data_IF_858472526490
#
_entry.id   IF_858472526490
#
_cell.length_a   1.000
_cell.length_b   1.000
_cell.length_c   1.000
_cell.angle_alpha   90.00
_cell.angle_beta   90.00
_cell.angle_gamma   90.00
#
_symmetry.space_group_name_H-M   'P 1'
#
loop_
_entity.id
_entity.type
_entity.pdbx_description
1 polymer ?
#
# COMPACT_ATOMS: atom_id res chain seq x y z
N UNK A 1 30.66 -4.13 85.33
CA UNK A 1 30.40 -5.14 86.15
C UNK A 1 29.52 -6.07 85.09
N UNK A 2 30.24 -7.61 85.07
CA UNK A 2 28.98 -8.90 84.89
C UNK A 2 27.72 -8.42 85.16
N UNK A 3 26.83 -8.84 83.83
CA UNK A 3 26.63 -10.59 83.20
C UNK A 3 25.81 -10.13 82.19
N UNK A 4 25.70 -11.19 81.04
CA UNK A 4 25.08 -12.22 80.70
C UNK A 4 23.73 -12.46 81.44
N UNK A 5 22.54 -13.23 81.19
CA UNK A 5 22.61 -14.39 79.97
C UNK A 5 20.92 -14.40 79.62
N UNK A 6 20.16 -14.95 78.92
CA UNK A 6 20.87 -15.41 77.53
C UNK A 6 19.39 -15.75 76.37
N UNK A 7 19.09 -16.24 75.14
CA UNK A 7 17.97 -16.19 74.09
C UNK A 7 17.34 -17.24 74.51
N UNK A 8 16.28 -16.91 73.82
CA UNK A 8 15.56 -17.77 72.65
C UNK A 8 14.67 -17.69 71.74
N UNK A 9 14.56 -18.15 70.39
CA UNK A 9 13.89 -17.78 69.45
C UNK A 9 12.32 -18.84 69.62
N UNK A 10 11.27 -18.60 69.01
CA UNK A 10 11.37 -18.01 67.74
C UNK A 10 9.63 -17.67 67.42
N UNK A 11 10.09 -16.74 65.73
CA UNK A 11 8.73 -16.49 64.87
C UNK A 11 7.07 -16.28 65.31
N UNK A 12 6.88 -15.27 65.09
CA UNK A 12 6.68 -14.06 64.21
C UNK A 12 4.99 -14.93 63.58
N UNK A 13 4.12 -13.75 63.69
CA UNK A 13 3.37 -12.46 63.03
C UNK A 13 2.61 -13.11 61.85
N UNK A 14 1.28 -13.17 61.75
CA UNK A 14 0.10 -11.99 62.61
C UNK A 14 0.19 -10.99 61.62
N UNK A 15 -0.72 -10.04 61.73
CA UNK A 15 -1.86 -9.37 60.39
C UNK A 15 -2.01 -8.54 60.05
N UNK A 16 -2.67 -7.82 59.22
CA UNK A 16 -3.80 -7.69 59.02
C UNK A 16 -4.80 -5.88 60.34
N UNK A 17 -5.08 -5.64 59.09
CA UNK A 17 -5.76 -4.32 59.89
C UNK A 17 -5.54 -2.77 59.47
N UNK A 18 -6.30 -1.72 59.21
CA UNK A 18 -6.35 -0.21 59.39
C UNK A 18 -6.77 -0.09 60.45
N UNK A 19 -6.17 1.34 61.20
CA UNK A 19 -6.18 2.72 60.71
C UNK A 19 -6.05 3.63 62.32
N UNK A 20 -6.42 4.78 61.79
CA UNK A 20 -6.48 6.04 61.04
C UNK A 20 -5.66 7.52 61.28
N UNK A 21 -5.83 8.31 60.93
CA UNK A 21 -5.20 9.83 61.66
C UNK A 21 -4.11 10.59 61.81
N UNK A 22 -3.63 11.58 61.25
CA UNK A 22 -4.63 12.95 61.49
C UNK A 22 -3.75 14.11 60.49
N UNK A 23 -4.93 15.03 60.15
CA UNK A 23 -4.69 16.16 59.12
C UNK A 23 -3.56 17.24 59.73
N UNK A 24 -2.75 18.43 58.77
CA UNK A 24 -3.08 19.68 58.48
C UNK A 24 -2.23 19.93 57.30
N UNK A 25 -2.86 21.49 56.71
CA UNK A 25 -2.51 21.72 55.23
C UNK A 25 -1.27 22.61 55.36
N UNK A 26 -0.78 23.12 53.94
CA UNK A 26 -0.98 23.93 53.37
C UNK A 26 -0.63 24.12 52.00
N UNK A 27 -0.88 24.82 50.93
CA UNK A 27 -0.67 26.10 49.71
C UNK A 27 0.05 25.29 48.72
N UNK A 28 -1.32 25.23 47.45
CA UNK A 28 -0.71 25.98 45.84
C UNK A 28 0.33 25.50 44.80
N UNK A 29 -0.28 24.47 44.16
CA UNK A 29 0.23 25.66 43.00
C UNK A 29 -0.61 24.37 41.63
N UNK A 30 -1.81 25.07 41.17
CA UNK A 30 -2.59 24.97 40.28
C UNK A 30 -1.23 25.25 38.60
N UNK A 31 -1.36 23.69 38.30
CA UNK A 31 -0.86 23.15 37.38
C UNK A 31 -1.71 22.18 36.40
N UNK A 32 -2.66 23.19 35.43
CA UNK A 32 -3.05 22.42 34.31
C UNK A 32 -2.57 21.19 33.97
N UNK A 33 -3.00 19.94 33.70
CA UNK A 33 -2.65 18.78 32.88
C UNK A 33 -2.81 19.58 31.21
N UNK A 34 -2.30 19.89 30.62
CA UNK A 34 -2.37 20.33 29.22
C UNK A 34 -2.03 18.58 28.73
N UNK A 35 -2.68 18.22 27.78
CA UNK A 35 -2.64 17.13 27.31
C UNK A 35 -1.20 17.43 26.27
N UNK A 36 -0.53 16.20 26.06
CA UNK A 36 0.66 16.66 25.31
C UNK A 36 0.73 16.37 23.86
N UNK A 37 0.70 17.84 23.33
CA UNK A 37 0.25 18.18 21.97
C UNK A 37 1.60 17.78 21.64
N UNK A 38 1.78 16.02 20.89
CA UNK A 38 3.02 15.90 20.41
C UNK A 38 2.54 14.78 19.45
N UNK A 39 1.69 15.68 17.97
CA UNK A 39 1.96 14.88 16.63
C UNK A 39 3.12 14.95 15.87
N UNK A 40 4.05 14.49 16.52
CA UNK A 40 5.22 14.42 15.58
C UNK A 40 5.15 12.94 14.97
N UNK A 41 4.41 12.62 14.37
CA UNK A 41 4.46 11.12 13.38
C UNK A 41 6.21 10.71 12.79
N UNK A 42 6.25 9.65 13.00
CA UNK A 42 8.02 9.25 13.08
C UNK A 42 8.00 9.17 11.69
N UNK A 43 9.22 9.79 11.48
CA UNK A 43 10.08 9.62 10.37
C UNK A 43 10.60 8.47 10.02
N UNK A 44 10.06 7.94 8.48
CA UNK A 44 10.53 6.27 8.14
C UNK A 44 11.97 6.26 7.15
N UNK A 45 12.55 5.30 7.66
CA UNK A 45 14.06 5.05 7.37
C UNK A 45 14.05 5.39 5.71
N UNK A 46 13.17 4.53 5.05
CA UNK A 46 13.04 4.06 3.91
C UNK A 46 11.59 3.83 3.73
N UNK A 47 10.88 4.32 2.52
CA UNK A 47 9.70 4.06 1.50
C UNK A 47 9.75 3.88 0.24
N UNK A 48 8.94 2.88 -0.21
CA UNK A 48 8.43 2.20 -1.88
C UNK A 48 7.40 3.57 -1.77
N UNK A 49 7.20 4.27 -3.22
CA UNK A 49 6.15 4.99 -3.36
C UNK A 49 5.89 4.66 -5.83
N UNK A 50 4.59 4.89 -5.44
CA UNK A 50 4.22 4.30 -6.99
C UNK A 50 3.38 5.42 -7.15
N UNK A 51 3.71 6.41 -8.35
CA UNK A 51 3.19 7.84 -8.12
C UNK A 51 1.72 7.61 -9.24
N UNK A 52 0.25 7.93 -8.99
CA UNK A 52 -0.67 7.72 -9.38
C UNK A 52 -0.70 8.70 -10.53
N UNK A 53 -0.76 9.93 -10.15
CA UNK A 53 -0.91 11.50 -10.80
C UNK A 53 -0.46 12.48 -11.33
N UNK A 54 -0.48 13.41 -12.13
CA UNK A 54 0.51 14.02 -12.21
C UNK A 54 0.46 15.39 -11.43
N UNK A 55 2.12 15.83 -10.81
CA UNK A 55 1.59 17.00 -9.92
C UNK A 55 0.87 18.16 -9.80
N UNK A 56 0.05 18.19 -8.69
CA UNK A 56 -1.00 19.39 -8.91
C UNK A 56 -0.51 20.33 -8.08
N UNK A 57 -0.05 21.43 -7.95
CA UNK A 57 0.04 22.98 -7.27
C UNK A 57 -1.24 23.56 -7.16
N UNK A 58 -1.29 24.09 -6.12
CA UNK A 58 -2.01 26.04 -5.60
C UNK A 58 -1.26 26.45 -4.16
N UNK A 59 -1.53 27.62 -4.65
CA UNK A 59 -0.78 28.41 -3.44
C UNK A 59 -1.78 28.32 -2.02
N UNK A 60 -1.18 28.05 -0.28
CA UNK A 60 -1.46 27.48 0.85
C UNK A 60 -0.78 29.21 1.46
N UNK A 61 -1.42 29.68 2.78
CA UNK A 61 -1.21 30.28 3.32
C UNK A 61 0.16 30.03 4.01
N UNK A 62 0.95 31.16 4.75
CA UNK A 62 2.07 30.38 4.39
C UNK A 62 2.89 32.18 5.64
N UNK A 63 2.61 31.99 6.76
CA UNK A 63 3.53 32.26 7.79
C UNK A 63 5.00 33.18 7.86
N UNK A 64 5.68 32.06 6.98
CA UNK A 64 7.39 32.32 6.45
C UNK A 64 7.55 33.05 5.04
N UNK A 65 6.22 33.27 4.80
CA UNK A 65 6.85 33.72 3.56
C UNK A 65 6.19 35.36 3.51
N UNK A 66 6.90 36.73 3.09
CA UNK A 66 7.29 37.78 2.82
C UNK A 66 5.50 37.81 2.60
N UNK A 67 5.03 37.53 1.24
CA UNK A 67 3.86 37.77 1.03
C UNK A 67 2.54 36.86 1.54
N UNK A 68 2.76 36.36 2.60
CA UNK A 68 1.69 35.47 3.55
C UNK A 68 1.44 33.98 2.95
N UNK A 69 1.61 33.69 1.56
CA UNK A 69 1.66 32.72 0.39
C UNK A 69 3.03 32.09 0.04
N UNK A 70 2.91 30.70 -0.20
CA UNK A 70 3.83 30.23 -1.01
C UNK A 70 3.17 28.78 -1.24
N UNK A 71 3.55 28.33 -2.50
CA UNK A 71 3.17 27.18 -3.44
C UNK A 71 3.32 25.96 -2.57
N UNK A 72 2.18 24.85 -2.57
CA UNK A 72 2.59 23.61 -2.31
C UNK A 72 2.51 22.74 -3.57
N UNK A 73 3.39 21.61 -4.07
CA UNK A 73 2.92 20.82 -4.71
C UNK A 73 2.45 19.80 -4.52
N UNK A 74 1.80 19.09 -4.95
CA UNK A 74 0.96 17.63 -4.23
C UNK A 74 1.06 16.36 -5.36
N UNK A 75 0.91 15.24 -5.24
CA UNK A 75 0.46 14.16 -6.09
C UNK A 75 -0.14 12.66 -5.17
N UNK A 76 -1.01 12.14 -5.85
CA UNK A 76 -1.27 10.62 -4.93
C UNK A 76 -0.59 9.62 -5.41
N UNK A 77 -0.06 8.94 -4.37
CA UNK A 77 0.72 7.26 -4.49
C UNK A 77 -0.31 6.50 -3.91
N UNK A 78 0.80 5.59 -4.31
CA UNK A 78 0.71 4.73 -3.38
C UNK A 78 1.94 4.05 -2.52
N UNK A 79 1.98 4.17 -1.22
CA UNK A 79 3.28 4.06 -0.19
C UNK A 79 2.90 2.90 1.00
N UNK A 80 3.48 1.86 0.97
CA UNK A 80 3.30 0.91 2.11
C UNK A 80 1.80 0.27 1.56
N UNK A 81 1.42 0.11 0.36
CA UNK A 81 0.31 -0.35 -0.02
C UNK A 81 -1.08 0.31 0.13
N UNK A 82 -0.99 1.76 0.59
CA UNK A 82 -1.89 2.52 0.64
C UNK A 82 -1.93 3.41 -0.12
N UNK A 83 -3.25 4.14 -0.85
CA UNK A 83 -3.08 5.78 -1.12
C UNK A 83 -3.06 6.23 -0.19
N UNK A 84 -2.17 7.55 -0.51
CA UNK A 84 -1.95 8.28 0.19
C UNK A 84 -1.28 9.89 -0.58
N UNK A 85 -1.34 11.14 -0.21
CA UNK A 85 -0.91 12.31 -0.57
C UNK A 85 0.69 12.59 -0.38
N UNK A 86 1.62 12.79 -1.44
CA UNK A 86 2.90 12.91 -1.11
C UNK A 86 3.09 14.32 -1.37
N UNK A 87 3.46 15.37 -0.82
CA UNK A 87 3.77 16.82 -0.69
C UNK A 87 5.38 17.31 -0.69
N UNK A 88 5.22 18.77 -1.49
CA UNK A 88 6.79 19.32 -1.14
C UNK A 88 6.42 20.68 -1.25
N UNK A 89 7.29 21.90 -0.48
CA UNK A 89 7.44 23.06 -0.76
C UNK A 89 8.42 23.25 -1.59
N UNK A 90 9.10 22.71 -2.50
CA UNK A 90 10.54 22.60 -3.22
C UNK A 90 9.78 22.56 -4.47
N UNK A 91 9.83 23.26 -5.20
CA UNK A 91 9.69 23.46 -6.91
C UNK A 91 10.73 22.74 -7.76
N UNK A 92 11.77 22.64 -7.22
CA UNK A 92 13.08 22.46 -7.97
C UNK A 92 13.04 20.19 -7.25
N UNK A 93 11.78 20.11 -6.13
CA UNK A 93 11.76 18.44 -6.09
C UNK A 93 10.29 18.23 -7.03
N UNK A 94 9.73 18.75 -7.46
CA UNK A 94 8.35 18.50 -8.15
C UNK A 94 8.45 17.52 -9.10
N UNK A 95 8.90 17.93 -10.07
CA UNK A 95 9.77 17.11 -11.53
C UNK A 95 10.46 16.20 -11.20
N UNK A 96 10.76 16.11 -10.04
CA UNK A 96 11.14 14.23 -9.34
C UNK A 96 10.17 13.06 -9.03
N UNK A 97 8.96 13.89 -9.37
CA UNK A 97 7.75 13.06 -8.96
C UNK A 97 7.00 12.59 -10.15
N UNK A 98 7.49 11.64 -11.44
CA UNK A 98 7.17 11.73 -12.59
C UNK A 98 5.55 10.76 -11.94
N UNK A 99 4.53 10.90 -12.96
CA UNK A 99 3.35 10.06 -12.75
C UNK A 99 3.99 8.66 -13.31
N UNK A 100 3.55 7.44 -13.28
CA UNK A 100 3.71 6.30 -13.10
C UNK A 100 5.16 5.63 -12.99
N UNK A 101 5.78 6.15 -12.45
CA UNK A 101 7.04 6.08 -11.74
C UNK A 101 7.04 5.49 -10.35
N UNK A 102 7.82 4.72 -10.02
CA UNK A 102 8.27 3.84 -9.15
C UNK A 102 9.88 4.83 -8.05
N UNK A 103 9.26 5.25 -6.97
CA UNK A 103 10.67 6.23 -6.22
C UNK A 103 10.95 5.71 -4.72
N UNK A 104 11.64 5.72 -4.62
CA UNK A 104 12.28 5.54 -3.40
C UNK A 104 12.78 6.20 -2.44
N UNK A 105 12.24 6.90 -1.75
CA UNK A 105 12.15 8.19 -0.48
C UNK A 105 13.09 7.41 0.44
N UNK A 106 14.42 7.83 0.76
CA UNK A 106 14.67 7.80 2.14
C UNK A 106 14.84 9.08 3.31
N UNK A 107 14.83 8.95 4.36
CA UNK A 107 14.09 9.68 5.40
C UNK A 107 12.97 10.40 5.01
N UNK A 108 11.80 10.03 4.69
CA UNK A 108 10.72 10.75 4.61
C UNK A 108 9.51 11.11 6.20
N UNK A 109 9.21 12.09 5.93
CA UNK A 109 8.72 12.64 7.06
C UNK A 109 6.97 12.40 6.76
N UNK A 110 6.01 11.95 8.08
CA UNK A 110 4.99 11.93 7.68
C UNK A 110 4.22 13.71 8.44
N UNK A 111 2.83 14.26 7.95
CA UNK A 111 2.30 14.93 8.15
C UNK A 111 1.18 14.65 8.18
N UNK A 112 -0.05 15.08 9.52
CA UNK A 112 -0.95 14.89 9.86
C UNK A 112 -2.13 15.09 8.74
N UNK A 113 -1.96 16.58 8.47
CA UNK A 113 -2.64 16.93 7.41
C UNK A 113 -2.44 16.63 5.86
N UNK A 114 -1.10 16.30 4.96
CA UNK A 114 -0.65 16.57 3.83
C UNK A 114 0.16 15.20 3.14
N UNK A 115 -0.36 14.03 4.76
CA UNK A 115 0.45 12.86 3.96
C UNK A 115 2.07 12.89 4.15
N UNK A 116 2.68 12.31 3.34
CA UNK A 116 3.75 12.56 3.04
C UNK A 116 4.90 13.25 2.71
N UNK A 117 5.43 14.26 3.26
CA UNK A 117 6.28 15.21 3.05
C UNK A 117 7.64 15.52 2.81
N UNK A 118 7.86 15.68 1.33
CA UNK A 118 9.54 15.63 1.33
C UNK A 118 9.84 16.64 1.74
N UNK A 119 11.23 16.88 3.08
CA UNK A 119 11.78 17.45 3.41
C UNK A 119 12.82 18.40 3.04
N UNK A 120 13.52 19.24 3.45
CA UNK A 120 15.22 19.37 2.74
C UNK A 120 16.13 18.12 2.39
N UNK A 121 15.69 16.92 3.97
CA UNK A 121 16.50 15.83 3.87
C UNK A 121 16.26 15.03 3.42
N UNK A 122 14.91 14.97 2.81
CA UNK A 122 14.79 13.58 2.37
C UNK A 122 15.49 13.63 0.80
N UNK A 123 15.89 12.19 0.78
CA UNK A 123 16.62 11.85 -0.51
C UNK A 123 15.50 10.67 -0.97
N UNK A 124 15.36 12.09 -2.63
CA UNK A 124 14.65 10.69 -3.56
C UNK A 124 15.34 9.93 -4.01
N UNK A 125 15.21 8.69 -4.11
CA UNK A 125 16.32 7.83 -4.81
C UNK A 125 15.57 7.20 -6.13
N UNK A 126 15.99 7.06 -7.16
CA UNK A 126 15.80 6.12 -8.42
C UNK A 126 16.32 4.88 -7.94
N UNK A 127 15.82 3.59 -8.01
CA UNK A 127 16.04 2.21 -7.67
C UNK A 127 17.61 1.83 -8.38
N UNK A 128 18.40 1.65 -7.41
CA UNK A 128 19.63 2.01 -7.16
C UNK A 128 19.87 1.63 -8.47
N UNK A 129 21.03 1.68 -9.43
CA UNK A 129 21.68 0.71 -9.99
C UNK A 129 23.25 0.88 -9.46
N UNK A 130 23.04 -0.64 -9.15
CA UNK A 130 24.16 -1.30 -8.52
C UNK A 130 25.25 -1.36 -9.16
N UNK A 131 26.84 -1.08 -9.06
CA UNK A 131 28.10 -1.51 -10.02
C UNK A 131 28.18 -0.79 -11.34
N UNK A 132 27.44 0.37 -11.49
CA UNK A 132 27.15 0.74 -13.20
C UNK A 132 25.95 -0.01 -13.93
N UNK A 133 25.53 -1.43 -13.29
CA UNK A 133 24.88 -2.27 -13.98
C UNK A 133 23.37 -1.24 -13.41
N UNK A 134 22.56 -1.39 -14.48
CA UNK A 134 21.22 -0.94 -14.03
C UNK A 134 20.19 -2.35 -13.73
N UNK A 135 19.61 -2.20 -12.88
CA UNK A 135 18.78 -3.67 -11.77
C UNK A 135 17.63 -3.10 -11.90
N UNK A 136 16.60 -4.32 -12.73
CA UNK A 136 15.10 -3.70 -12.47
C UNK A 136 14.66 -5.10 -12.16
N UNK A 137 13.78 -4.91 -10.04
CA UNK A 137 13.24 -6.40 -10.02
C UNK A 137 11.75 -6.93 -10.52
N UNK A 138 11.29 -7.12 -10.70
CA UNK A 138 9.98 -7.57 -11.30
C UNK A 138 9.75 -8.36 -10.11
N UNK A 139 8.07 -8.54 -9.77
CA UNK A 139 7.32 -9.44 -9.12
C UNK A 139 6.18 -10.38 -10.05
N UNK A 140 6.24 -11.24 -10.52
CA UNK A 140 6.05 -11.83 -11.45
C UNK A 140 4.55 -12.79 -10.51
N UNK A 141 3.36 -12.63 -11.32
CA UNK A 141 2.12 -13.87 -10.74
C UNK A 141 1.45 -14.78 -11.40
N UNK A 142 1.15 -15.74 -11.61
CA UNK A 142 0.67 -16.15 -12.33
C UNK A 142 -0.61 -17.42 -11.93
N UNK A 143 -1.28 -17.76 -11.91
CA UNK A 143 -2.12 -18.65 -11.19
C UNK A 143 -1.99 -19.17 -9.99
N UNK A 144 -2.26 -17.95 -8.64
CA UNK A 144 -2.08 -18.38 -7.27
C UNK A 144 -0.42 -18.04 -7.31
N UNK A 145 0.50 -18.94 -8.04
CA UNK A 145 1.98 -18.79 -7.86
C UNK A 145 2.48 -16.82 -7.55
N UNK A 146 3.63 -17.29 -7.01
CA UNK A 146 4.23 -15.57 -7.36
C UNK A 146 5.73 -15.97 -7.30
N UNK A 147 6.58 -15.48 -8.49
CA UNK A 147 8.15 -15.50 -8.87
C UNK A 147 8.96 -14.28 -8.77
N UNK A 148 9.94 -14.01 -8.47
CA UNK A 148 10.88 -12.75 -8.79
C UNK A 148 11.64 -12.95 -10.11
N UNK A 149 11.81 -11.76 -11.14
CA UNK A 149 12.26 -11.53 -12.07
C UNK A 149 13.55 -10.68 -11.90
N UNK A 150 14.61 -11.27 -12.30
CA UNK A 150 15.60 -9.00 -12.14
C UNK A 150 16.14 -9.32 -13.52
N UNK A 151 15.59 -8.16 -14.47
CA UNK A 151 16.15 -7.34 -15.52
C UNK A 151 17.84 -6.96 -15.05
N UNK A 152 18.62 -6.85 -15.83
CA UNK A 152 19.71 -5.87 -16.19
C UNK A 152 19.96 -5.02 -17.08
N UNK A 153 20.93 -4.55 -16.82
CA UNK A 153 21.62 -3.16 -17.74
C UNK A 153 20.04 -3.06 -19.28
N UNK A 154 19.91 -3.17 -20.56
CA UNK A 154 19.23 -2.52 -21.35
C UNK A 154 17.84 -3.28 -20.84
N UNK A 155 17.78 -4.36 -20.85
CA UNK A 155 16.18 -5.12 -20.16
C UNK A 155 15.74 -4.31 -18.97
N UNK A 156 16.38 -3.91 -18.23
CA UNK A 156 15.89 -2.60 -17.27
C UNK A 156 15.13 -1.91 -17.52
N UNK A 157 15.67 -1.29 -18.75
CA UNK A 157 14.85 0.05 -19.03
C UNK A 157 13.76 -0.36 -20.27
N UNK A 158 14.44 -1.23 -21.35
CA UNK A 158 13.45 -1.31 -22.29
C UNK A 158 13.85 -3.04 -22.64
N UNK A 159 12.44 -3.45 -23.33
CA UNK A 159 12.86 -4.91 -23.92
C UNK A 159 11.99 -4.80 -25.43
N UNK A 160 13.33 -5.02 -26.68
CA UNK A 160 12.34 -4.87 -27.92
C UNK A 160 12.18 -3.18 -28.19
N UNK A 161 12.39 -2.40 -27.23
CA UNK A 161 12.06 -0.75 -27.45
C UNK A 161 10.71 -0.33 -26.20
N UNK A 162 10.02 -1.30 -25.88
CA UNK A 162 9.02 -1.21 -24.64
C UNK A 162 9.48 -1.01 -23.56
N UNK A 163 9.14 -0.33 -23.16
CA UNK A 163 8.89 0.08 -21.05
C UNK A 163 7.79 -1.08 -21.01
N UNK A 164 7.89 -1.97 -19.52
CA UNK A 164 7.70 -2.88 -19.02
C UNK A 164 6.81 -2.38 -18.07
N UNK A 165 4.89 -2.82 -18.37
CA UNK A 165 4.41 -1.50 -17.55
C UNK A 165 3.86 -2.88 -16.52
N UNK A 166 3.35 -2.47 -15.24
CA UNK A 166 3.06 -3.11 -14.58
C UNK A 166 1.24 -3.11 -14.83
N UNK A 167 1.13 -4.38 -14.01
CA UNK A 167 -0.66 -4.85 -14.53
C UNK A 167 -0.87 -5.45 -15.75
N UNK A 168 0.11 -5.09 -16.67
CA UNK A 168 0.33 -6.24 -17.86
C UNK A 168 0.63 -7.13 -17.65
N UNK A 169 0.21 -7.99 -19.05
CA UNK A 169 0.37 -9.62 -18.95
C UNK A 169 1.84 -9.91 -20.32
N UNK A 170 2.60 -10.60 -19.71
CA UNK A 170 3.92 -10.67 -20.82
C UNK A 170 3.87 -12.16 -21.26
N UNK A 171 4.10 -12.82 -21.68
CA UNK A 171 4.68 -14.04 -22.26
C UNK A 171 6.66 -13.83 -22.30
N UNK A 172 6.99 -13.87 -21.50
CA UNK A 172 8.71 -14.42 -21.05
C UNK A 172 9.10 -15.10 -21.34
N UNK A 173 10.55 -15.55 -22.30
CA UNK A 173 11.17 -16.69 -22.69
C UNK A 173 12.73 -15.99 -22.41
N UNK A 174 13.37 -16.99 -22.39
CA UNK A 174 15.11 -17.30 -21.98
C UNK A 174 15.05 -16.80 -20.73
N UNK A 175 14.91 -16.75 -19.57
CA UNK A 175 14.79 -16.87 -18.38
C UNK A 175 15.79 -17.68 -17.47
N UNK A 176 16.38 -17.52 -16.86
CA UNK A 176 18.17 -18.06 -16.11
C UNK A 176 16.93 -18.93 -14.59
N UNK A 177 16.71 -19.64 -14.22
CA UNK A 177 16.65 -19.70 -12.48
C UNK A 177 18.19 -19.72 -11.86
N UNK A 178 16.95 -19.14 -11.37
CA UNK A 178 18.20 -18.82 -9.68
C UNK A 178 18.29 -19.62 -8.83
N UNK A 179 18.76 -19.32 -7.51
CA UNK A 179 18.77 -19.98 -6.40
C UNK A 179 17.59 -19.12 -5.68
N UNK A 180 16.51 -20.04 -5.28
CA UNK A 180 15.47 -19.51 -4.31
C UNK A 180 15.64 -18.53 -3.22
N UNK A 181 15.04 -17.23 -3.45
CA UNK A 181 15.39 -16.47 -2.71
C UNK A 181 13.86 -15.74 -1.52
N UNK A 182 13.89 -16.37 -0.03
CA UNK A 182 13.00 -15.96 0.80
C UNK A 182 11.56 -16.71 0.20
N UNK A 183 11.46 -18.13 -0.05
CA UNK A 183 10.39 -18.64 -0.38
C UNK A 183 9.83 -18.43 -1.48
N UNK A 184 11.05 -17.37 -2.68
CA UNK A 184 9.71 -17.03 -4.17
C UNK A 184 10.67 -17.70 -4.71
N UNK A 185 10.74 -18.19 -5.59
CA UNK A 185 10.72 -18.43 -6.88
C UNK A 185 11.93 -17.54 -7.98
N UNK A 186 13.12 -17.65 -8.13
CA UNK A 186 13.97 -16.88 -8.65
C UNK A 186 14.39 -16.98 -9.99
N UNK A 187 14.09 -15.59 -10.71
CA UNK A 187 14.95 -16.14 -12.36
C UNK A 187 16.11 -14.48 -12.62
N UNK A 188 16.45 -14.58 -13.32
CA UNK A 188 17.58 -14.02 -13.86
C UNK A 188 17.19 -13.70 -15.24
N UNK A 189 17.09 -12.26 -16.19
CA UNK A 189 16.67 -12.11 -17.32
C UNK A 189 18.23 -12.61 -17.90
N UNK A 190 18.26 -13.28 -19.60
CA UNK A 190 19.80 -12.99 -19.75
C UNK A 190 19.39 -12.05 -20.73
N UNK A 191 21.08 -12.53 -21.75
CA UNK A 191 20.46 -11.18 -22.73
C UNK A 191 19.67 -11.38 -24.14
N UNK A 192 19.28 -12.92 -24.35
CA UNK A 192 18.31 -13.83 -24.92
C UNK A 192 16.98 -13.38 -24.49
N UNK A 193 16.64 -13.05 -23.16
CA UNK A 193 15.07 -13.03 -22.73
C UNK A 193 14.58 -11.48 -23.58
N UNK A 194 13.29 -12.71 -24.29
CA UNK A 194 12.01 -11.50 -24.66
C UNK A 194 11.13 -11.52 -23.75
N UNK A 195 10.22 -10.05 -24.09
CA UNK A 195 8.95 -10.12 -23.22
C UNK A 195 7.94 -9.91 -24.42
N UNK A 196 7.14 -10.46 -24.77
CA UNK A 196 6.07 -10.22 -25.84
C UNK A 196 4.92 -9.91 -24.52
N UNK A 197 4.32 -8.95 -24.98
CA UNK A 197 3.34 -8.46 -24.63
C UNK A 197 1.89 -8.71 -24.95
N UNK A 198 0.99 -9.90 -24.22
CA UNK A 198 -0.20 -10.24 -24.41
C UNK A 198 -1.00 -9.26 -24.39
N UNK A 199 -0.96 -8.27 -25.33
CA UNK A 199 -2.54 -7.59 -25.80
C UNK A 199 -3.30 -8.27 -25.32
N UNK A 200 -4.77 -8.16 -24.60
CA UNK A 200 -5.40 -8.91 -24.08
C UNK A 200 -6.34 -9.74 -25.41
N UNK A 201 -5.14 -10.81 -25.37
CA UNK A 201 -6.13 -12.05 -26.02
C UNK A 201 -7.69 -12.93 -25.74
N UNK A 202 -7.94 -12.96 -26.38
CA UNK A 202 -9.46 -13.52 -26.23
C UNK A 202 -8.89 -15.22 -25.71
N UNK A 203 -8.14 -15.26 -24.65
CA UNK A 203 -8.09 -16.54 -24.23
C UNK A 203 -8.88 -16.98 -22.74
N UNK A 204 -9.82 -15.53 -22.01
CA UNK A 204 -10.43 -15.69 -20.98
C UNK A 204 -11.68 -15.31 -21.59
N UNK A 205 -11.86 -14.73 -22.69
CA UNK A 205 -13.46 -14.24 -23.30
C UNK A 205 -14.12 -15.52 -23.65
N UNK A 206 -15.45 -15.57 -23.01
CA UNK A 206 -16.22 -16.67 -23.24
C UNK A 206 -17.72 -16.21 -23.53
N UNK A 207 -18.83 -17.43 -23.88
CA UNK A 207 -20.19 -16.72 -23.60
C UNK A 207 -20.70 -17.38 -22.16
N UNK A 208 -21.60 -16.62 -21.47
CA UNK A 208 -22.41 -16.99 -20.60
C UNK A 208 -23.72 -17.05 -21.12
N UNK A 209 -23.95 -18.46 -20.97
CA UNK A 209 -26.05 -18.77 -21.89
C UNK A 209 -26.58 -19.46 -21.28
N UNK A 210 -27.21 -19.35 -20.01
CA UNK A 210 -27.98 -19.57 -19.49
C UNK A 210 -28.72 -19.12 -18.09
N UNK A 211 -29.13 -19.68 -17.12
CA UNK A 211 -30.04 -19.27 -15.95
C UNK A 211 -29.34 -18.68 -15.23
N UNK A 212 -30.15 -17.40 -14.44
CA UNK A 212 -29.41 -17.11 -13.59
C UNK A 212 -30.60 -17.39 -12.49
N UNK A 213 -29.46 -18.41 -11.25
CA UNK A 213 -29.91 -19.20 -10.31
C UNK A 213 -30.07 -18.50 -9.04
N UNK A 214 -29.00 -17.20 -8.78
CA UNK A 214 -29.16 -16.46 -7.63
C UNK A 214 -27.91 -15.35 -8.31
N UNK A 215 -28.75 -14.13 -7.52
CA UNK A 215 -28.25 -12.44 -7.58
C UNK A 215 -27.89 -11.96 -6.07
N UNK A 216 -26.69 -11.08 -6.22
CA UNK A 216 -26.11 -10.46 -4.82
C UNK A 216 -26.23 -8.99 -6.20
N UNK A 217 -27.24 -7.98 -5.90
CA UNK A 217 -27.41 -6.87 -6.05
C UNK A 217 -27.20 -5.73 -4.93
N UNK A 218 -26.02 -5.98 -3.77
CA UNK A 218 -25.09 -5.47 -3.09
C UNK A 218 -23.80 -5.51 -3.52
N UNK A 219 -23.21 -6.55 -3.84
CA UNK A 219 -22.15 -7.73 -4.84
C UNK A 219 -22.01 -7.07 -6.07
N UNK A 220 -23.26 -6.54 -6.94
CA UNK A 220 -23.59 -7.27 -7.84
C UNK A 220 -22.82 -8.55 -9.03
N UNK A 221 -23.33 -9.54 -8.31
CA UNK A 221 -22.85 -10.65 -8.49
C UNK A 221 -23.91 -11.37 -9.28
N UNK A 222 -23.92 -12.31 -9.73
CA UNK A 222 -25.02 -13.55 -10.67
C UNK A 222 -24.19 -14.79 -10.34
N UNK A 223 -24.92 -15.96 -10.20
CA UNK A 223 -24.87 -17.68 -10.17
C UNK A 223 -25.07 -17.73 -11.15
N UNK A 224 -24.41 -18.34 -12.25
CA UNK A 224 -25.14 -19.31 -13.12
C UNK A 224 -24.64 -20.48 -13.92
N UNK A 225 -25.18 -21.79 -13.70
CA UNK A 225 -24.39 -23.16 -13.52
C UNK A 225 -23.50 -23.47 -13.18
N UNK A 226 -24.15 -22.94 -11.39
CA UNK A 226 -22.77 -23.22 -10.39
C UNK A 226 -21.46 -22.49 -10.15
N UNK A 227 -21.74 -21.33 -11.80
CA UNK A 227 -20.38 -20.22 -11.62
C UNK A 227 -20.81 -19.11 -11.29
N UNK A 228 -19.71 -18.50 -10.29
CA UNK A 228 -19.91 -17.15 -9.94
C UNK A 228 -19.68 -15.64 -10.92
N UNK A 229 -20.47 -14.91 -11.62
CA UNK A 229 -19.82 -13.88 -12.28
C UNK A 229 -20.03 -12.29 -11.27
N UNK A 230 -19.28 -11.54 -11.89
CA UNK A 230 -19.40 -10.04 -11.57
C UNK A 230 -19.82 -9.59 -12.59
N UNK A 231 -20.70 -9.04 -12.56
CA UNK A 231 -21.89 -8.00 -13.21
C UNK A 231 -21.76 -6.58 -12.97
N UNK A 232 -21.23 -5.28 -14.23
CA UNK A 232 -21.77 -4.01 -13.75
C UNK A 232 -22.95 -3.58 -13.95
N UNK A 233 -23.06 -3.10 -12.58
CA UNK A 233 -24.40 -2.41 -12.73
C UNK A 233 -25.50 -1.90 -13.00
N UNK A 234 -25.05 -1.10 -14.31
CA UNK A 234 -25.87 -1.03 -15.23
C UNK A 234 -26.17 -2.23 -16.10
N UNK A 235 -25.73 -3.22 -16.58
CA UNK A 235 -25.81 -4.46 -16.35
C UNK A 235 -26.88 -5.17 -15.61
N UNK A 236 -26.40 -5.36 -14.59
CA UNK A 236 -27.25 -6.29 -13.81
C UNK A 236 -28.65 -5.22 -13.72
N UNK A 237 -29.23 -4.31 -13.30
CA UNK A 237 -29.91 -3.27 -13.76
C UNK A 237 -31.04 -3.63 -15.31
N UNK A 238 -30.63 -3.89 -16.29
CA UNK A 238 -30.65 -4.39 -17.73
C UNK A 238 -31.50 -5.22 -17.18
N UNK A 239 -31.02 -6.48 -16.91
CA UNK A 239 -31.40 -7.62 -16.67
C UNK A 239 -32.85 -8.25 -15.37
N UNK A 240 -32.44 -7.23 -14.31
CA UNK A 240 -33.28 -7.04 -13.26
C UNK A 240 -33.92 -5.54 -13.07
N UNK A 241 -34.73 -4.94 -13.72
CA UNK A 241 -34.94 -3.38 -13.92
C UNK A 241 -35.70 -2.95 -12.69
N UNK A 242 -36.26 -3.80 -11.81
CA UNK A 242 -36.91 -4.00 -10.45
C UNK A 242 -36.43 -3.69 -9.34
N UNK A 243 -34.84 -4.37 -9.73
CA UNK A 243 -33.73 -4.37 -8.43
C UNK A 243 -34.14 -5.75 -7.53
N UNK A 244 -35.18 -6.42 -8.26
CA UNK A 244 -35.47 -8.05 -7.82
C UNK A 244 -35.15 -8.75 -8.36
N UNK A 245 -34.90 -9.99 -7.97
CA UNK A 245 -34.66 -11.76 -8.77
C UNK A 245 -35.89 -11.73 -9.02
N UNK A 246 -35.67 -12.65 -10.38
CA UNK A 246 -36.99 -13.35 -11.04
C UNK A 246 -36.26 -14.43 -11.36
N UNK A 247 -37.21 -15.84 -11.01
CA UNK A 247 -36.88 -16.80 -11.69
C UNK A 247 -36.94 -17.43 -12.62
N UNK A 248 -35.61 -18.42 -13.31
CA UNK A 248 -36.03 -19.22 -14.88
C UNK A 248 -35.79 -17.24 -15.89
N UNK A 249 -34.62 -16.75 -15.05
CA UNK A 249 -34.35 -15.43 -15.90
C UNK A 249 -32.96 -16.21 -17.11
N UNK A 250 -33.49 -15.62 -18.36
CA UNK A 250 -32.26 -16.51 -18.83
C UNK A 250 -31.37 -15.12 -19.32
N UNK A 251 -29.70 -15.41 -19.09
CA UNK A 251 -28.84 -14.39 -19.48
C UNK A 251 -27.79 -15.10 -20.88
N UNK A 252 -27.57 -14.09 -21.91
CA UNK A 252 -26.64 -14.46 -22.55
C UNK A 252 -25.66 -13.75 -23.24
N UNK A 253 -24.55 -13.67 -22.48
CA UNK A 253 -23.54 -12.43 -22.13
C UNK A 253 -22.24 -13.05 -22.54
N UNK A 254 -21.42 -12.26 -23.19
CA UNK A 254 -19.89 -11.87 -23.27
C UNK A 254 -19.26 -11.89 -21.82
N UNK A 255 -18.55 -13.17 -21.72
CA UNK A 255 -18.02 -12.49 -20.25
C UNK A 255 -16.07 -12.83 -20.61
N UNK A 256 -14.92 -12.15 -19.84
CA UNK A 256 -13.87 -11.80 -19.75
C UNK A 256 -13.28 -12.25 -18.46
N UNK A 257 -13.02 -13.72 -18.06
CA UNK A 257 -12.86 -14.53 -16.53
C UNK A 257 -14.30 -14.65 -15.81
N UNK A 258 -14.32 -13.77 -14.59
CA UNK A 258 -15.41 -14.26 -13.94
C UNK A 258 -16.01 -12.45 -13.77
N UNK A 259 -16.07 -11.81 -14.93
CA UNK A 259 -16.58 -10.98 -15.05
C UNK A 259 -17.61 -10.54 -16.42
N UNK A 260 -18.66 -10.07 -16.30
CA UNK A 260 -19.89 -10.11 -17.51
C UNK A 260 -19.04 -8.58 -18.06
N UNK A 261 -18.81 -8.55 -19.35
CA UNK A 261 -18.45 -7.15 -20.31
C UNK A 261 -18.97 -7.00 -21.32
N UNK A 262 -20.13 -7.58 -21.68
CA UNK A 262 -21.11 -7.53 -22.84
C UNK A 262 -22.64 -8.33 -22.69
N UNK A 263 -23.74 -7.80 -22.90
CA UNK A 263 -25.04 -8.77 -22.95
C UNK A 263 -25.72 -8.16 -24.82
#
# INVERSE_FOLDING_TARGET
MVATSIASNSRTVVPGGRTPENIIMQKTNSASHSLPRTHEAAAKSSVKAYILEDVVSFPVRSKFSPEGKSVKYTVWAIVDNKICQIATFKEKKAPQLNRDEQIKFIKIHYDTTYGYMIRPDTVIGEIQIANGSKRREMNLKYNGRTAKLTAWNGLADTVGGCHLQAGKIYRIKSVVPTNDFHDCRCYNASPSTTFELLEDREEDTGIIDGIVESVSFESNIIEVEDEYYNIPKNMLMAVFPSGQFVHNTNIRAKRRREEVIEM
#
